data_IF_972274600333
#
_entry.id   IF_972274600333
#
_cell.length_a   1.000
_cell.length_b   1.000
_cell.length_c   1.000
_cell.angle_alpha   90.00
_cell.angle_beta   90.00
_cell.angle_gamma   90.00
#
_symmetry.space_group_name_H-M   'P 1'
#
loop_
_entity.id
_entity.type
_entity.pdbx_description
1 polymer ?
#
# COMPACT_ATOMS: atom_id res chain seq x y z
N UNK A 1 -20.90 -56.88 25.33
CA UNK A 1 -20.94 -56.17 24.56
C UNK A 1 -21.14 -54.84 24.48
N UNK A 2 -21.50 -53.86 25.44
CA UNK A 2 -21.35 -52.69 25.33
C UNK A 2 -19.99 -51.70 24.99
N UNK A 3 -19.21 -52.48 25.53
CA UNK A 3 -17.91 -52.27 25.45
C UNK A 3 -16.82 -51.70 24.22
N UNK A 4 -17.28 -52.79 23.42
CA UNK A 4 -16.44 -52.90 22.10
C UNK A 4 -17.17 -51.49 21.03
N UNK A 5 -18.62 -51.34 20.75
CA UNK A 5 -19.36 -50.77 20.58
C UNK A 5 -18.65 -49.20 20.55
N UNK A 6 -18.29 -48.52 21.54
CA UNK A 6 -17.76 -47.20 22.04
C UNK A 6 -16.52 -47.45 21.57
N UNK A 7 -15.60 -48.52 21.90
CA UNK A 7 -14.25 -48.55 21.10
C UNK A 7 -14.35 -48.40 19.42
N UNK A 8 -14.77 -48.92 19.16
CA UNK A 8 -15.25 -48.88 17.26
C UNK A 8 -15.74 -47.47 16.73
N UNK A 9 -16.60 -46.74 17.44
CA UNK A 9 -16.62 -45.50 17.24
C UNK A 9 -16.03 -44.53 17.44
N UNK A 10 -15.07 -44.65 18.45
CA UNK A 10 -14.17 -43.55 18.70
C UNK A 10 -12.95 -44.20 17.88
N UNK A 11 -12.53 -44.79 17.56
CA UNK A 11 -11.80 -45.19 16.27
C UNK A 11 -12.24 -44.99 14.69
N UNK A 12 -13.62 -45.14 14.73
CA UNK A 12 -13.91 -44.42 13.66
C UNK A 12 -14.15 -42.97 13.51
N UNK A 13 -14.48 -42.30 14.77
CA UNK A 13 -13.99 -40.71 14.61
C UNK A 13 -12.67 -40.14 14.47
N UNK A 14 -11.93 -40.75 15.32
CA UNK A 14 -10.54 -40.43 14.97
C UNK A 14 -10.13 -40.91 13.23
N UNK A 15 -10.50 -41.61 12.71
CA UNK A 15 -9.98 -42.02 11.31
C UNK A 15 -10.99 -41.04 10.29
N UNK A 16 -11.92 -40.56 10.91
CA UNK A 16 -12.79 -39.36 9.87
C UNK A 16 -12.44 -38.21 10.10
N UNK A 17 -11.74 -37.52 10.98
CA UNK A 17 -11.29 -36.48 11.94
C UNK A 17 -10.33 -36.12 10.68
N UNK A 18 -9.25 -36.71 10.31
CA UNK A 18 -7.90 -36.40 9.47
C UNK A 18 -8.38 -36.16 8.24
N UNK A 19 -9.59 -36.91 8.02
CA UNK A 19 -10.42 -36.83 6.09
C UNK A 19 -11.17 -35.72 6.01
N UNK A 20 -11.67 -35.49 7.55
CA UNK A 20 -12.51 -34.19 7.70
C UNK A 20 -11.64 -32.70 7.65
N UNK A 21 -10.50 -32.85 8.41
CA UNK A 21 -9.39 -31.72 8.23
C UNK A 21 -8.53 -31.92 6.76
N UNK A 22 -8.10 -32.75 6.01
CA UNK A 22 -7.92 -33.21 4.49
C UNK A 22 -8.67 -32.10 3.51
N UNK A 23 -10.20 -32.21 3.61
CA UNK A 23 -10.93 -31.56 2.75
C UNK A 23 -11.43 -30.25 3.13
N UNK A 24 -10.79 -29.65 4.02
CA UNK A 24 -10.23 -28.28 3.92
C UNK A 24 -9.10 -27.68 4.49
N UNK A 25 -8.04 -28.53 4.01
CA UNK A 25 -6.88 -27.79 3.70
C UNK A 25 -7.04 -26.25 2.76
N UNK A 26 -7.09 -25.37 3.16
CA UNK A 26 -6.79 -24.23 2.64
C UNK A 26 -5.43 -24.13 2.57
N UNK A 27 -5.01 -23.99 1.12
CA UNK A 27 -3.60 -23.49 1.18
C UNK A 27 -3.33 -22.57 1.86
N UNK A 28 -2.01 -22.28 2.94
CA UNK A 28 -1.78 -20.63 3.26
C UNK A 28 -1.17 -20.02 2.23
N UNK A 29 -1.72 -18.25 2.27
CA UNK A 29 -0.85 -17.64 0.96
C UNK A 29 0.10 -17.44 1.21
N UNK A 30 1.41 -17.71 0.80
CA UNK A 30 2.55 -17.55 0.45
C UNK A 30 3.26 -16.32 -0.08
N UNK A 31 3.91 -15.71 0.50
CA UNK A 31 4.41 -14.74 -0.25
C UNK A 31 6.00 -14.74 -0.63
N UNK A 32 5.63 -14.86 -2.07
CA UNK A 32 7.23 -15.37 -2.87
C UNK A 32 7.53 -13.96 -3.80
N UNK A 33 8.87 -13.42 -4.33
CA UNK A 33 9.12 -12.33 -4.82
C UNK A 33 8.22 -12.46 -6.31
N UNK A 34 7.24 -11.80 -6.76
CA UNK A 34 6.83 -11.75 -7.62
C UNK A 34 7.18 -10.38 -8.42
N UNK A 35 8.29 -10.29 -8.58
CA UNK A 35 8.64 -8.84 -8.92
C UNK A 35 10.48 -9.06 -9.28
N UNK A 36 11.09 -8.31 -10.12
CA UNK A 36 12.38 -8.31 -10.82
C UNK A 36 12.96 -7.09 -10.29
N UNK A 37 13.93 -6.27 -11.48
CA UNK A 37 14.71 -5.19 -11.46
C UNK A 37 13.22 -4.23 -11.89
N UNK A 38 12.06 -3.90 -11.31
CA UNK A 38 11.47 -2.84 -11.75
C UNK A 38 11.44 -1.03 -11.07
N UNK A 39 10.89 -0.32 -11.37
CA UNK A 39 10.94 1.01 -11.21
C UNK A 39 9.53 1.84 -11.65
N UNK A 40 8.98 2.53 -10.92
CA UNK A 40 7.34 3.12 -11.50
C UNK A 40 7.35 4.83 -10.43
N UNK A 41 6.61 5.21 -11.48
CA UNK A 41 6.55 6.55 -11.08
C UNK A 41 4.53 6.98 -10.84
N UNK A 42 4.10 7.13 -9.81
CA UNK A 42 2.82 7.86 -9.34
C UNK A 42 2.42 9.45 -9.26
N UNK A 43 1.41 9.48 -9.84
CA UNK A 43 1.24 11.23 -9.74
C UNK A 43 -0.06 10.99 -8.44
N UNK A 44 0.63 11.99 -7.77
CA UNK A 44 -0.33 11.83 -6.52
C UNK A 44 -1.82 12.86 -6.63
N UNK A 45 -3.06 12.18 -6.38
CA UNK A 45 -3.93 13.63 -5.84
C UNK A 45 -4.97 13.12 -4.95
N UNK A 46 -5.87 14.04 -4.90
CA UNK A 46 -6.86 13.86 -4.07
C UNK A 46 -7.77 13.09 -4.14
N UNK A 47 -8.30 12.12 -3.57
CA UNK A 47 -9.15 10.56 -3.38
C UNK A 47 -10.39 10.96 -3.85
N UNK A 48 -11.01 10.95 -4.93
CA UNK A 48 -12.37 11.45 -5.46
C UNK A 48 -13.53 9.55 -5.04
N UNK A 49 -14.08 9.96 -4.27
CA UNK A 49 -15.03 8.88 -3.55
C UNK A 49 -16.35 8.73 -4.47
N UNK A 50 -16.07 9.76 -4.95
CA UNK A 50 -18.09 9.95 -5.46
C UNK A 50 -18.15 10.41 -6.73
N UNK A 51 -16.90 10.04 -7.32
CA UNK A 51 -16.78 9.79 -9.15
C UNK A 51 -17.64 8.06 -9.60
N UNK A 52 -18.51 8.26 -9.77
CA UNK A 52 -19.04 7.07 -10.33
C UNK A 52 -19.93 7.13 -12.21
N UNK A 53 -19.11 6.20 -12.69
CA UNK A 53 -19.96 6.02 -14.00
C UNK A 53 -20.53 4.89 -14.31
N UNK A 54 -21.31 4.68 -15.31
CA UNK A 54 -22.47 3.60 -15.66
C UNK A 54 -21.54 3.21 -16.80
N UNK A 55 -21.42 2.18 -16.90
CA UNK A 55 -21.43 1.40 -18.68
C UNK A 55 -21.03 -0.60 -18.83
N UNK A 56 -21.96 -0.30 -19.80
CA UNK A 56 -22.36 -1.64 -20.01
C UNK A 56 -23.13 -2.42 -18.67
N UNK A 57 -24.31 -1.50 -18.38
CA UNK A 57 -25.11 -2.02 -17.13
C UNK A 57 -24.51 -2.30 -15.73
N UNK A 58 -23.26 -1.87 -15.49
CA UNK A 58 -22.48 -2.16 -14.66
C UNK A 58 -21.69 -0.75 -13.97
N UNK A 59 -21.26 -0.52 -12.72
CA UNK A 59 -21.04 0.64 -12.16
C UNK A 59 -19.48 0.93 -11.62
N UNK A 60 -18.79 1.75 -12.23
CA UNK A 60 -17.14 1.72 -12.61
C UNK A 60 -16.82 2.78 -11.61
N UNK A 61 -15.91 3.04 -10.16
CA UNK A 61 -15.70 4.12 -9.64
C UNK A 61 -13.92 4.28 -9.45
N UNK A 62 -13.69 5.79 -9.52
CA UNK A 62 -12.39 5.80 -9.43
C UNK A 62 -11.31 5.44 -8.02
N UNK A 63 -11.95 5.08 -7.37
CA UNK A 63 -11.86 5.11 -5.64
C UNK A 63 -12.62 4.08 -4.87
N UNK A 64 -12.52 2.24 -5.32
CA UNK A 64 -12.68 1.70 -4.36
C UNK A 64 -12.67 1.62 -2.76
N UNK A 65 -14.09 1.49 -2.30
CA UNK A 65 -13.89 1.38 -0.76
C UNK A 65 -13.52 -0.51 -0.29
N UNK A 66 -12.52 0.04 0.57
CA UNK A 66 -12.62 -1.12 1.59
C UNK A 66 -13.21 -1.11 2.42
N UNK A 67 -14.83 -1.68 2.39
CA UNK A 67 -16.41 -1.53 2.93
C UNK A 67 -16.30 -2.34 4.51
N UNK A 68 -16.66 -1.83 5.47
CA UNK A 68 -16.57 -1.64 7.18
C UNK A 68 -15.20 -1.72 7.64
N UNK A 69 -13.98 -1.55 6.94
CA UNK A 69 -13.40 -1.19 7.51
C UNK A 69 -12.17 0.26 6.98
N UNK A 70 -12.82 0.96 6.27
CA UNK A 70 -12.19 2.16 5.84
C UNK A 70 -13.40 3.46 6.78
N UNK A 71 -12.84 4.25 7.70
CA UNK A 71 -13.24 5.80 8.28
C UNK A 71 -13.48 6.79 7.33
N UNK A 72 -14.78 6.77 7.46
CA UNK A 72 -15.11 8.45 6.76
C UNK A 72 -14.07 9.32 6.72
N UNK A 73 -13.78 10.00 5.29
CA UNK A 73 -11.88 10.72 5.70
C UNK A 73 -13.14 12.58 6.34
N UNK A 74 -13.65 12.32 5.96
CA UNK A 74 -14.54 14.00 7.05
C UNK A 74 -14.26 13.71 8.95
N UNK A 75 -15.15 12.08 8.77
CA UNK A 75 -14.53 11.55 10.40
C UNK A 75 -13.67 11.73 11.30
N UNK A 76 -12.24 11.72 10.37
CA UNK A 76 -10.81 11.38 10.53
C UNK A 76 -10.43 13.09 11.26
N UNK A 77 -10.01 12.84 12.56
CA UNK A 77 -8.91 14.01 12.62
C UNK A 77 -8.14 15.05 11.68
N UNK A 78 -7.60 14.20 10.54
CA UNK A 78 -6.69 14.48 9.23
C UNK A 78 -7.42 16.11 8.47
N UNK A 79 -7.66 16.89 8.41
CA UNK A 79 -8.21 18.02 8.09
C UNK A 79 -8.22 17.86 6.74
N UNK A 80 -8.98 17.85 5.83
CA UNK A 80 -9.44 17.54 4.36
C UNK A 80 -8.75 18.89 3.52
N UNK A 81 -7.90 18.13 2.60
CA UNK A 81 -7.61 19.78 2.10
C UNK A 81 -8.38 19.84 0.76
N UNK A 82 -8.38 20.88 0.20
CA UNK A 82 -8.39 21.54 -0.91
C UNK A 82 -8.58 21.03 -1.80
N UNK A 83 -6.45 20.88 -2.26
CA UNK A 83 -6.34 19.84 -3.55
C UNK A 83 -5.05 19.40 -3.13
N UNK A 84 -4.27 18.31 -3.71
CA UNK A 84 -3.27 17.80 -3.43
C UNK A 84 -2.67 17.42 -4.86
N UNK A 85 -1.56 17.55 -5.15
CA UNK A 85 -0.46 17.11 -6.20
C UNK A 85 0.77 16.57 -5.70
N UNK A 86 1.15 15.99 -6.21
CA UNK A 86 2.68 15.18 -6.07
C UNK A 86 3.32 14.02 -7.22
N UNK A 87 4.42 13.19 -6.37
CA UNK A 87 4.45 12.48 -7.36
C UNK A 87 5.65 11.36 -6.41
N UNK A 88 4.78 9.99 -6.87
CA UNK A 88 5.68 9.07 -5.57
C UNK A 88 6.03 8.23 -6.71
N UNK A 89 7.78 7.53 -5.97
CA UNK A 89 8.09 7.21 -6.63
C UNK A 89 8.53 5.51 -6.49
N UNK A 90 8.99 4.25 -6.93
CA UNK A 90 9.04 2.98 -6.17
C UNK A 90 10.12 2.57 -7.00
N UNK A 91 11.17 1.68 -6.90
CA UNK A 91 12.11 1.47 -7.53
C UNK A 91 12.64 -0.10 -6.36
N UNK A 92 12.63 -0.91 -7.17
CA UNK A 92 13.57 -2.27 -6.46
C UNK A 92 14.59 -3.10 -7.45
N UNK A 93 15.42 -3.53 -6.89
CA UNK A 93 16.91 -3.53 -6.91
C UNK A 93 17.33 -5.04 -6.46
N UNK A 94 17.78 -6.11 -7.63
CA UNK A 94 18.40 -6.92 -6.76
C UNK A 94 20.16 -6.72 -6.81
N UNK A 95 20.67 -7.36 -5.51
CA UNK A 95 22.14 -7.43 -5.10
C UNK A 95 22.34 -8.19 -6.31
N UNK A 96 23.94 -7.64 -6.51
CA UNK A 96 24.99 -8.67 -7.46
C UNK A 96 24.52 -10.14 -7.23
N UNK A 97 24.86 -10.34 -6.21
CA UNK A 97 25.07 -11.62 -5.74
C UNK A 97 23.25 -12.32 -5.60
N UNK A 98 21.95 -11.51 -5.97
CA UNK A 98 20.77 -11.76 -5.95
C UNK A 98 20.26 -12.59 -4.55
N UNK A 99 21.15 -12.33 -3.56
CA UNK A 99 20.80 -12.58 -2.34
C UNK A 99 20.06 -12.16 -1.44
N UNK A 100 19.41 -10.52 -1.75
CA UNK A 100 18.83 -9.25 -0.87
C UNK A 100 18.56 -8.37 -2.37
N UNK A 101 17.44 -7.90 -2.17
CA UNK A 101 17.03 -6.68 -2.63
C UNK A 101 16.87 -5.71 -1.62
N UNK A 102 16.75 -4.11 -2.38
CA UNK A 102 16.78 -2.88 -2.12
C UNK A 102 15.41 -2.58 -2.55
N UNK A 103 14.53 -2.09 -2.08
CA UNK A 103 13.49 -1.35 -2.21
C UNK A 103 13.53 0.21 -1.56
N UNK A 104 13.19 1.46 -2.68
CA UNK A 104 13.48 2.31 -2.81
C UNK A 104 12.10 2.98 -3.08
N UNK A 105 11.74 3.95 -1.86
CA UNK A 105 10.41 5.07 -2.58
C UNK A 105 10.79 6.45 -2.34
N UNK A 106 10.22 7.58 -3.00
CA UNK A 106 10.75 8.23 -2.82
C UNK A 106 9.14 9.31 -2.97
N UNK A 107 8.69 10.33 -2.31
CA UNK A 107 7.70 11.05 -2.47
C UNK A 107 7.41 12.57 -2.14
N UNK A 108 7.19 13.41 -3.42
CA UNK A 108 7.48 14.44 -3.06
C UNK A 108 5.62 15.11 -3.17
N UNK A 109 5.25 15.75 -1.76
CA UNK A 109 3.67 15.83 -1.89
C UNK A 109 3.10 17.47 -1.47
N UNK A 110 2.56 18.37 -2.22
CA UNK A 110 2.47 19.15 -2.36
C UNK A 110 0.63 19.34 -1.85
N UNK A 111 -0.33 19.97 -0.72
CA UNK A 111 -1.33 19.87 -0.32
C UNK A 111 -2.18 21.26 0.12
N UNK A 112 -2.74 21.52 -0.60
CA UNK A 112 -3.40 23.15 -0.30
C UNK A 112 -4.61 22.99 0.09
N UNK A 113 -4.43 23.88 1.34
CA UNK A 113 -5.46 24.28 2.64
C UNK A 113 -6.34 25.39 2.29
N UNK A 114 -7.30 25.69 2.95
CA UNK A 114 -7.85 27.14 3.04
C UNK A 114 -7.17 27.74 4.43
N UNK A 115 -6.42 29.08 3.75
CA UNK A 115 -5.96 30.29 5.10
C UNK A 115 -6.31 29.89 6.35
N UNK A 116 -7.32 30.57 6.76
CA UNK A 116 -8.80 30.19 7.67
C UNK A 116 -8.66 29.00 8.49
N UNK A 117 -8.82 27.65 7.55
CA UNK A 117 -8.88 26.30 8.27
C UNK A 117 -7.52 26.43 9.02
N UNK A 118 -6.14 26.89 8.28
CA UNK A 118 -4.75 26.25 9.44
C UNK A 118 -5.08 27.53 10.16
N UNK A 119 -5.17 28.88 10.27
CA UNK A 119 -5.42 29.99 11.28
C UNK A 119 -6.07 28.74 12.54
N UNK A 120 -7.68 28.39 12.41
CA UNK A 120 -8.54 28.12 13.13
C UNK A 120 -7.59 26.97 14.20
N UNK A 121 -7.20 26.34 13.69
CA UNK A 121 -6.61 25.09 14.58
C UNK A 121 -5.50 26.16 15.36
N UNK A 122 -4.87 26.87 15.90
CA UNK A 122 -4.73 27.42 16.88
C UNK A 122 -3.34 27.06 17.36
N UNK A 123 -2.66 26.23 16.10
CA UNK A 123 -1.19 25.61 16.27
C UNK A 123 -0.41 26.75 17.36
N UNK A 124 0.40 25.52 18.11
CA UNK A 124 1.71 25.73 19.16
C UNK A 124 2.58 26.84 18.42
N UNK A 125 3.62 27.80 18.71
CA UNK A 125 4.36 28.61 18.20
C UNK A 125 5.21 26.96 17.30
N UNK A 126 6.05 26.42 17.75
CA UNK A 126 6.55 25.19 17.13
C UNK A 126 6.15 24.78 15.90
N UNK A 127 4.79 24.53 16.07
CA UNK A 127 4.25 24.00 14.87
C UNK A 127 4.05 25.28 13.33
N UNK A 128 3.62 26.17 14.04
CA UNK A 128 3.74 27.73 13.36
C UNK A 128 4.90 27.78 12.69
N UNK A 129 6.20 28.14 13.53
CA UNK A 129 8.01 27.92 13.00
C UNK A 129 7.55 26.84 11.45
N UNK A 130 7.64 25.68 11.79
CA UNK A 130 7.87 24.68 10.90
C UNK A 130 7.01 24.40 9.98
N UNK A 131 5.29 24.82 9.84
CA UNK A 131 4.55 25.18 8.47
C UNK A 131 4.92 26.45 8.23
N UNK A 132 5.78 27.44 8.37
CA UNK A 132 6.23 28.16 8.17
C UNK A 132 7.10 27.75 6.96
N UNK A 133 8.62 27.41 7.38
CA UNK A 133 9.07 26.60 6.62
C UNK A 133 8.77 25.51 5.37
N UNK A 134 7.83 25.38 5.95
CA UNK A 134 7.13 24.30 4.81
C UNK A 134 6.28 24.68 3.99
N UNK A 135 5.92 26.06 3.85
CA UNK A 135 5.04 26.74 2.98
C UNK A 135 5.54 27.16 1.75
N UNK A 136 5.26 26.74 0.81
CA UNK A 136 5.55 27.10 -0.92
C UNK A 136 5.11 28.46 -1.52
N UNK A 137 5.65 29.22 -1.84
CA UNK A 137 5.07 30.62 -2.05
C UNK A 137 4.73 30.33 -3.13
N UNK A 138 3.25 31.25 -3.29
CA UNK A 138 2.24 31.06 -4.80
C UNK A 138 2.90 31.01 -5.80
N UNK A 139 3.92 31.93 -6.31
CA UNK A 139 4.57 31.91 -7.25
C UNK A 139 5.61 31.52 -7.54
N UNK A 140 5.99 30.82 -6.78
CA UNK A 140 7.32 29.13 -6.73
C UNK A 140 7.15 28.52 -7.91
N UNK A 141 8.06 28.45 -8.49
CA UNK A 141 8.03 27.65 -9.85
C UNK A 141 7.21 25.97 -9.25
N UNK A 142 8.17 25.62 -8.14
CA UNK A 142 7.77 24.40 -7.88
C UNK A 142 6.37 24.43 -7.48
N UNK A 143 5.28 25.10 -7.05
CA UNK A 143 3.50 25.25 -6.80
C UNK A 143 2.69 24.87 -7.82
N UNK A 144 2.55 23.40 -7.66
CA UNK A 144 1.51 23.10 -8.87
C UNK A 144 0.58 23.31 -9.10
N UNK A 145 -0.24 24.18 -8.29
CA UNK A 145 -1.28 24.47 -7.82
C UNK A 145 -1.60 26.32 -9.03
N UNK A 146 -2.48 26.26 -9.56
CA UNK A 146 -2.90 27.73 -10.64
C UNK A 146 -3.76 28.45 -9.50
N UNK A 147 -4.58 27.96 -8.37
CA UNK A 147 -4.96 28.67 -7.33
C UNK A 147 -4.79 29.27 -6.48
N UNK A 148 -4.24 30.75 -5.44
CA UNK A 148 -3.91 30.40 -4.44
C UNK A 148 -4.35 31.42 -3.31
N UNK A 149 -5.42 32.31 -4.19
CA UNK A 149 -6.53 33.40 -2.80
C UNK A 149 -6.94 32.43 -1.74
N UNK A 150 -6.62 33.11 -0.26
CA UNK A 150 -7.50 32.47 0.60
C UNK A 150 -6.45 30.95 0.92
N UNK A 151 -5.53 30.95 0.06
CA UNK A 151 -4.90 28.99 0.22
C UNK A 151 -3.78 29.06 0.80
N UNK A 152 -3.30 28.50 1.26
CA UNK A 152 -1.68 28.01 1.82
C UNK A 152 -1.27 26.26 1.00
N UNK A 153 -0.40 26.71 0.75
CA UNK A 153 0.43 25.28 -0.02
C UNK A 153 1.29 24.83 1.07
N UNK A 154 1.34 23.65 1.54
CA UNK A 154 2.68 22.94 2.41
C UNK A 154 2.96 21.82 1.73
N UNK A 155 4.39 21.60 1.50
CA UNK A 155 5.06 20.97 0.52
C UNK A 155 5.45 19.58 1.83
N UNK A 156 5.31 18.61 1.92
CA UNK A 156 6.47 17.52 2.53
C UNK A 156 7.32 16.35 1.41
N UNK A 157 8.01 15.64 1.99
CA UNK A 157 9.12 15.14 1.45
C UNK A 157 9.18 13.67 2.37
N UNK A 158 9.54 12.50 1.39
CA UNK A 158 9.32 11.50 2.03
C UNK A 158 10.45 10.43 1.46
N UNK A 159 11.33 9.91 1.56
CA UNK A 159 12.07 8.97 1.38
C UNK A 159 12.59 7.81 1.84
N UNK A 160 12.59 6.24 1.43
CA UNK A 160 12.68 5.60 2.19
C UNK A 160 13.68 4.81 1.50
N UNK A 161 14.53 3.42 2.48
CA UNK A 161 15.29 2.48 1.71
C UNK A 161 15.02 1.05 2.30
N UNK A 162 14.72 -0.06 2.05
CA UNK A 162 14.66 -0.82 3.14
C UNK A 162 15.66 -2.27 2.43
N UNK A 163 16.12 -2.86 2.57
CA UNK A 163 17.06 -4.03 2.01
C UNK A 163 16.77 -5.36 2.98
N UNK A 164 16.10 -5.96 2.41
CA UNK A 164 16.16 -6.98 2.94
C UNK A 164 15.94 -8.88 2.24
N UNK A 165 15.87 -9.88 2.38
CA UNK A 165 16.20 -11.16 1.79
C UNK A 165 15.21 -11.50 1.08
N UNK A 166 15.80 -12.05 -0.15
CA UNK A 166 15.25 -12.64 -1.48
C UNK A 166 14.51 -14.09 -1.06
N UNK A 167 13.88 -14.10 0.46
CA UNK A 167 13.59 -15.26 0.59
C UNK A 167 12.06 -15.02 0.59
N UNK A 168 11.16 -15.97 1.28
CA UNK A 168 9.94 -15.73 0.88
C UNK A 168 9.41 -14.97 2.40
N UNK A 169 9.61 -14.83 3.64
CA UNK A 169 9.60 -14.24 4.26
C UNK A 169 9.88 -12.90 4.19
N UNK A 170 10.78 -12.27 2.79
CA UNK A 170 11.66 -11.50 2.96
C UNK A 170 11.60 -10.30 4.56
N UNK A 171 12.40 -11.14 5.09
CA UNK A 171 12.74 -10.16 6.60
C UNK A 171 13.55 -9.24 6.02
N UNK A 172 14.02 -7.99 6.85
CA UNK A 172 14.39 -6.93 6.37
C UNK A 172 15.98 -7.16 7.02
N UNK A 173 16.99 -6.68 6.55
CA UNK A 173 18.11 -6.26 7.10
C UNK A 173 18.42 -4.98 7.74
N UNK A 174 17.94 -3.78 6.93
CA UNK A 174 18.22 -2.71 7.34
C UNK A 174 17.05 -1.96 6.57
N UNK A 175 17.06 -0.40 7.15
CA UNK A 175 15.84 0.09 6.48
C UNK A 175 16.86 1.85 6.57
N UNK A 176 15.99 2.53 6.26
CA UNK A 176 16.34 4.33 6.53
C UNK A 176 14.55 4.81 6.15
N UNK A 177 14.23 5.64 7.26
CA UNK A 177 13.49 6.86 6.27
C UNK A 177 13.65 8.10 6.69
N UNK A 178 13.78 9.14 5.62
CA UNK A 178 13.84 10.03 5.95
C UNK A 178 12.36 11.04 5.73
N UNK A 179 12.12 11.89 6.89
CA UNK A 179 10.54 12.69 6.69
C UNK A 179 10.78 14.38 6.97
N UNK A 180 10.23 15.18 5.98
CA UNK A 180 10.38 16.26 6.29
C UNK A 180 9.09 17.12 5.56
N UNK A 181 8.15 16.84 6.56
CA UNK A 181 6.33 16.86 6.32
C UNK A 181 5.74 17.49 7.73
N UNK A 182 4.09 17.03 7.46
CA UNK A 182 3.84 17.70 8.83
C UNK A 182 2.04 16.35 8.72
N UNK A 183 1.76 16.46 10.01
CA UNK A 183 0.01 16.54 9.93
C UNK A 183 -0.96 17.38 10.55
N UNK A 184 -2.02 17.64 9.79
CA UNK A 184 -2.85 18.72 10.75
C UNK A 184 -4.23 17.86 10.49
N UNK A 185 -4.42 17.62 11.74
CA UNK A 185 -5.63 17.24 11.98
C UNK A 185 -6.71 18.09 13.16
N UNK A 186 -7.83 18.31 13.18
CA UNK A 186 -8.81 19.13 13.95
C UNK A 186 -8.31 19.34 15.37
N UNK A 187 -7.92 18.01 15.99
CA UNK A 187 -7.04 17.52 17.76
C UNK A 187 -5.78 17.51 17.54
N UNK A 188 -4.80 16.66 16.31
CA UNK A 188 -3.64 16.98 16.91
C UNK A 188 -2.68 17.44 15.42
N UNK A 189 -1.88 17.78 15.52
CA UNK A 189 -1.01 18.53 14.97
C UNK A 189 0.68 18.19 15.16
N UNK A 190 1.25 17.98 14.07
CA UNK A 190 2.91 17.38 14.23
C UNK A 190 3.43 17.99 12.99
N UNK A 191 4.53 18.75 13.31
CA UNK A 191 5.94 18.93 12.41
C UNK A 191 6.73 17.29 12.25
N UNK A 192 7.38 16.88 11.66
CA UNK A 192 8.22 15.81 11.33
C UNK A 192 9.27 16.08 10.91
N UNK A 193 10.69 16.25 10.84
CA UNK A 193 12.02 16.45 10.18
C UNK A 193 13.03 15.47 10.95
N UNK A 194 12.97 14.35 10.26
CA UNK A 194 13.42 13.52 10.66
C UNK A 194 14.41 12.59 10.37
N UNK A 195 15.32 11.62 10.48
CA UNK A 195 15.46 10.55 9.59
C UNK A 195 15.65 9.57 10.89
N UNK A 196 15.18 7.92 10.85
CA UNK A 196 15.21 7.04 11.31
C UNK A 196 15.87 5.96 10.30
N UNK A 197 17.30 5.22 11.29
CA UNK A 197 17.69 4.18 10.35
C UNK A 197 17.63 3.01 11.15
N UNK A 198 17.43 1.99 10.81
CA UNK A 198 16.94 0.94 11.68
C UNK A 198 17.88 -0.56 11.14
N UNK A 199 18.74 -0.75 11.72
CA UNK A 199 19.07 -2.57 11.67
C UNK A 199 19.11 -3.90 11.84
N UNK A 200 18.67 -4.60 11.24
CA UNK A 200 17.76 -6.34 12.23
C UNK A 200 18.48 -6.96 12.41
N UNK A 201 18.47 -7.65 13.52
CA UNK A 201 19.11 -8.95 14.15
C UNK A 201 17.68 -9.85 14.33
N UNK A 202 16.84 -10.00 13.59
CA UNK A 202 16.07 -10.98 13.70
C UNK A 202 16.33 -12.22 14.60
N UNK A 203 17.19 -12.72 14.03
CA UNK A 203 17.89 -13.95 14.93
C UNK A 203 17.92 -13.58 16.08
N UNK A 204 18.52 -12.50 17.07
CA UNK A 204 18.39 -12.36 18.32
C UNK A 204 17.49 -11.60 18.89
N UNK A 205 16.12 -11.40 17.87
CA UNK A 205 15.15 -10.58 18.43
C UNK A 205 15.34 -9.70 18.82
N UNK A 206 16.54 -8.65 18.22
CA UNK A 206 16.91 -7.37 18.32
C UNK A 206 16.76 -6.30 16.74
N UNK A 207 16.31 -5.00 17.20
CA UNK A 207 17.18 -3.85 16.03
C UNK A 207 17.21 -2.80 16.83
N UNK A 208 18.08 -2.67 15.86
CA UNK A 208 19.28 -1.22 16.03
C UNK A 208 18.22 0.04 15.58
N UNK A 209 17.73 0.87 16.53
CA UNK A 209 17.32 2.24 15.62
C UNK A 209 18.16 3.38 15.93
N UNK A 210 18.62 4.04 15.09
CA UNK A 210 19.11 5.40 15.13
C UNK A 210 17.87 6.39 14.80
N UNK A 211 17.23 6.90 15.65
CA UNK A 211 16.15 8.43 15.46
C UNK A 211 17.68 9.85 15.69
N UNK A 212 16.88 10.75 14.56
CA UNK A 212 17.95 11.75 14.15
C UNK A 212 16.90 12.80 13.91
N UNK A 213 16.98 13.68 14.96
CA UNK A 213 15.99 14.84 14.70
C UNK A 213 16.89 15.78 14.09
N UNK A 214 16.08 16.50 12.81
CA UNK A 214 17.19 16.99 11.69
C UNK A 214 16.45 18.41 12.49
N UNK A 215 15.53 18.72 13.36
CA UNK A 215 15.36 20.35 14.08
C UNK A 215 16.03 20.71 14.84
N UNK A 216 17.23 19.93 15.48
CA UNK A 216 17.68 20.66 16.75
C UNK A 216 19.66 20.76 16.10
N UNK A 217 19.65 20.01 15.53
CA UNK A 217 21.09 20.24 14.68
C UNK A 217 22.29 18.86 15.47
N UNK A 218 21.26 17.96 16.19
CA UNK A 218 22.15 17.41 16.97
C UNK A 218 22.26 15.51 16.24
N UNK A 219 22.93 15.28 16.01
CA UNK A 219 22.92 13.75 15.39
C UNK A 219 22.30 12.75 16.58
N UNK A 220 21.23 11.99 15.62
CA UNK A 220 20.85 11.19 16.18
C UNK A 220 21.73 9.77 17.27
N UNK A 221 21.09 9.67 18.55
CA UNK A 221 21.59 8.58 19.33
C UNK A 221 20.82 6.87 18.58
N UNK A 222 21.98 6.18 18.90
CA UNK A 222 21.29 4.88 18.65
C UNK A 222 21.06 3.91 19.63
N UNK A 223 19.96 3.37 19.60
CA UNK A 223 19.04 2.66 20.43
C UNK A 223 19.10 1.50 20.05
N UNK A 224 18.89 0.17 21.20
CA UNK A 224 18.67 -1.35 20.54
C UNK A 224 17.84 -1.49 21.49
N UNK A 225 16.59 -1.98 20.73
CA UNK A 225 15.51 -2.47 21.35
C UNK A 225 15.14 -3.97 20.87
N UNK A 226 14.20 -4.57 22.10
CA UNK A 226 13.82 -6.03 21.85
C UNK A 226 12.66 -6.00 21.01
N UNK A 227 12.64 -6.91 20.21
CA UNK A 227 11.90 -7.24 19.10
C UNK A 227 10.89 -8.45 19.78
N UNK A 228 9.64 -7.71 20.25
CA UNK A 228 8.76 -9.53 20.95
C UNK A 228 7.53 -10.12 19.64
N UNK A 229 8.49 -11.04 18.83
CA UNK A 229 7.57 -11.87 18.03
C UNK A 229 7.24 -13.25 18.04
N UNK A 230 6.40 -14.02 17.48
CA UNK A 230 6.65 -15.32 17.30
C UNK A 230 7.81 -15.68 16.35
N UNK A 231 8.52 -17.02 16.35
CA UNK A 231 9.69 -17.35 15.69
C UNK A 231 8.70 -18.05 14.55
N UNK A 232 7.53 -18.23 14.56
CA UNK A 232 6.86 -18.36 13.48
C UNK A 232 6.24 -17.29 12.53
N UNK A 233 6.20 -16.25 13.20
CA UNK A 233 5.45 -15.28 12.05
C UNK A 233 6.98 -14.21 10.91
N UNK A 234 6.14 -14.05 10.41
CA UNK A 234 7.15 -13.08 8.57
C UNK A 234 6.95 -11.90 9.50
N UNK A 235 8.11 -11.18 9.93
CA UNK A 235 8.16 -9.53 10.20
C UNK A 235 8.42 -8.90 8.88
N UNK A 236 8.00 -7.91 8.50
CA UNK A 236 8.91 -7.08 7.58
C UNK A 236 8.75 -5.31 8.20
N UNK A 237 9.43 -4.62 7.78
CA UNK A 237 9.38 -3.11 7.40
C UNK A 237 8.14 -2.64 7.41
N UNK A 238 7.84 -1.56 8.27
CA UNK A 238 6.54 -0.77 7.51
C UNK A 238 6.72 -0.54 6.11
N UNK A 239 7.83 -0.15 6.04
CA UNK A 239 8.21 0.46 4.18
C UNK A 239 8.16 -0.49 2.95
N UNK A 240 8.22 -1.65 3.44
CA UNK A 240 7.42 -2.66 2.81
C UNK A 240 6.32 -3.29 2.16
N UNK A 241 5.46 -2.65 2.99
CA UNK A 241 4.03 -2.92 3.21
C UNK A 241 3.30 -3.03 1.99
N UNK A 242 3.70 -1.57 0.84
CA UNK A 242 3.46 -1.97 -0.24
C UNK A 242 4.19 -2.70 -1.14
N UNK A 243 5.13 -2.81 -0.85
CA UNK A 243 6.08 -3.91 -1.97
C UNK A 243 5.09 -5.14 -1.68
N UNK A 244 5.11 -5.80 -0.50
CA UNK A 244 4.79 -7.38 0.26
C UNK A 244 3.45 -7.38 0.01
N UNK A 245 2.60 -6.52 -0.76
CA UNK A 245 1.10 -6.81 -0.99
C UNK A 245 1.68 -7.61 -2.62
N UNK A 246 2.46 -7.11 -3.61
CA UNK A 246 2.90 -7.22 -4.64
C UNK A 246 3.00 -9.23 -4.70
N UNK A 247 3.78 -9.14 -3.47
CA UNK A 247 4.42 -11.41 -3.72
C UNK A 247 3.09 -11.85 -2.96
N UNK A 248 2.24 -11.15 -2.54
CA UNK A 248 1.17 -12.13 -2.18
C UNK A 248 0.35 -12.70 -3.36
N UNK A 249 0.32 -14.11 -3.25
CA UNK A 249 -0.22 -14.87 -4.04
C UNK A 249 -1.98 -14.87 -4.38
N UNK A 250 -2.54 -14.16 -5.16
CA UNK A 250 -4.02 -13.17 -5.01
C UNK A 250 -4.75 -14.20 -6.11
N UNK A 251 -5.20 -15.40 -5.36
CA UNK A 251 -6.28 -16.63 -6.32
C UNK A 251 -7.22 -16.36 -4.58
N UNK A 252 -8.63 -16.66 -5.10
CA UNK A 252 -9.70 -16.70 -4.46
C UNK A 252 -9.48 -18.22 -3.69
N UNK A 253 -8.62 -18.97 -4.00
CA UNK A 253 -8.42 -19.91 -2.99
C UNK A 253 -7.69 -19.86 -1.47
N UNK A 254 -6.22 -18.88 -1.79
CA UNK A 254 -5.43 -18.73 -1.31
C UNK A 254 -5.76 -17.85 0.17
N UNK A 255 -5.94 -16.87 -0.31
CA UNK A 255 -6.88 -15.44 0.67
C UNK A 255 -7.48 -15.83 1.27
N UNK A 256 -8.39 -16.98 1.84
CA UNK A 256 -9.45 -17.47 2.71
C UNK A 256 -8.99 -17.56 4.59
N UNK A 257 -7.61 -17.46 3.64
CA UNK A 257 -7.26 -17.84 5.54
C UNK A 257 -6.78 -16.49 6.40
N UNK A 258 -7.04 -15.19 5.53
CA UNK A 258 -6.95 -13.44 6.41
C UNK A 258 -5.43 -13.77 6.55
N UNK A 259 -5.00 -14.01 5.82
CA UNK A 259 -3.69 -13.38 5.51
C UNK A 259 -2.75 -12.43 6.06
N UNK A 260 -1.71 -12.36 7.08
CA UNK A 260 -1.50 -11.90 8.25
C UNK A 260 0.21 -11.64 8.49
N UNK A 261 0.69 -10.73 8.00
CA UNK A 261 2.23 -10.33 8.64
C UNK A 261 2.62 -9.45 9.16
N UNK A 262 3.37 -9.75 10.39
CA UNK A 262 3.71 -8.41 11.25
C UNK A 262 4.74 -7.64 10.88
N UNK A 263 4.63 -6.08 11.26
CA UNK A 263 5.19 -4.93 10.41
C UNK A 263 5.49 -4.03 11.73
N UNK A 264 6.81 -4.37 11.51
CA UNK A 264 7.72 -3.04 12.67
C UNK A 264 7.89 -1.75 12.15
N UNK A 265 6.88 -0.81 12.96
CA UNK A 265 7.29 0.25 12.75
C UNK A 265 8.62 1.06 13.54
N UNK A 266 9.87 1.32 12.59
CA UNK A 266 10.90 1.77 13.51
C UNK A 266 10.86 3.22 14.61
N UNK A 267 9.95 4.38 14.22
CA UNK A 267 9.94 5.24 14.68
C UNK A 267 9.04 5.11 16.23
N UNK A 268 7.99 4.15 15.99
CA UNK A 268 7.46 3.96 17.53
C UNK A 268 7.43 2.99 18.41
N UNK A 269 8.52 2.44 17.78
CA UNK A 269 9.05 0.77 18.36
C UNK A 269 8.07 -0.23 18.53
N UNK A 270 7.01 -0.46 17.47
CA UNK A 270 5.70 -0.70 17.81
C UNK A 270 5.61 -2.36 16.51
N UNK A 271 5.40 -3.28 17.11
CA UNK A 271 5.27 -4.10 16.04
C UNK A 271 3.16 -4.30 15.64
N UNK A 272 2.88 -4.14 14.30
CA UNK A 272 1.40 -4.38 14.14
C UNK A 272 1.64 -5.55 13.39
N UNK A 273 -0.12 -5.82 13.33
CA UNK A 273 -0.39 -7.05 12.49
C UNK A 273 -1.02 -6.53 11.48
N UNK A 274 -0.43 -6.62 10.18
CA UNK A 274 -1.17 -6.31 8.72
C UNK A 274 -1.88 -7.45 8.86
N UNK A 275 -3.27 -7.50 8.33
CA UNK A 275 -4.13 -7.95 7.52
C UNK A 275 -4.85 -7.98 5.87
N UNK A 276 -4.71 -8.82 4.96
CA UNK A 276 -4.96 -8.45 3.49
C UNK A 276 -6.38 -8.60 3.35
N UNK A 277 -7.31 -8.07 2.53
CA UNK A 277 -8.30 -8.43 1.91
C UNK A 277 -8.32 -8.43 0.29
N UNK A 278 -8.69 -9.54 -0.30
CA UNK A 278 -7.98 -9.38 -1.58
C UNK A 278 -9.89 -9.55 -2.29
N UNK A 279 -10.07 -8.69 -3.61
CA UNK A 279 -10.87 -8.55 -3.99
C UNK A 279 -10.66 -8.64 -5.56
N UNK A 280 -11.10 -9.84 -5.84
CA UNK A 280 -11.20 -10.39 -7.63
C UNK A 280 -11.11 -9.62 -8.29
N UNK A 281 -12.38 -8.80 -8.59
CA UNK A 281 -12.95 -7.85 -9.89
C UNK A 281 -13.36 -6.74 -8.93
N UNK A 282 -12.41 -5.49 -9.30
CA UNK A 282 -12.93 -3.93 -9.15
C UNK A 282 -13.29 -3.58 -10.45
N UNK A 283 -14.51 -2.86 -10.32
CA UNK A 283 -14.77 -2.24 -11.35
C UNK A 283 -13.77 -0.42 -11.51
N UNK A 284 -13.09 -0.16 -11.82
CA UNK A 284 -12.29 0.55 -11.75
C UNK A 284 -12.46 1.96 -13.33
N UNK A 285 -12.51 2.91 -13.05
CA UNK A 285 -12.34 3.68 -13.94
C UNK A 285 -10.56 4.24 -13.59
N UNK A 286 -10.64 4.78 -14.98
CA UNK A 286 -8.91 5.49 -15.13
C UNK A 286 -8.96 6.58 -16.16
N UNK A 287 -8.21 7.01 -16.14
CA UNK A 287 -8.49 8.31 -17.09
C UNK A 287 -7.08 8.38 -18.47
N UNK A 288 -7.37 7.84 -19.41
CA UNK A 288 -6.37 7.93 -20.29
C UNK A 288 -6.14 9.52 -20.65
N UNK A 289 -4.44 9.20 -21.02
CA UNK A 289 -3.51 10.48 -21.62
C UNK A 289 -4.13 11.67 -21.62
N UNK A 290 -4.99 11.48 -23.10
CA UNK A 290 -5.94 12.73 -23.36
C UNK A 290 -7.34 12.93 -22.67
N UNK A 291 -7.53 12.53 -21.37
CA UNK A 291 -8.40 13.06 -20.20
C UNK A 291 -9.13 12.13 -20.82
N UNK A 292 -10.11 10.95 -21.39
CA UNK A 292 -11.03 10.38 -21.35
C UNK A 292 -11.20 8.81 -20.32
N UNK A 293 -12.25 8.81 -20.04
CA UNK A 293 -11.96 8.00 -18.82
C UNK A 293 -12.36 6.56 -19.56
N UNK A 294 -11.82 5.71 -18.96
CA UNK A 294 -11.65 4.18 -19.70
C UNK A 294 -11.81 3.42 -18.55
N UNK A 295 -12.68 2.11 -18.71
CA UNK A 295 -13.60 1.50 -17.66
C UNK A 295 -12.78 -0.22 -17.48
N UNK A 296 -11.98 -0.51 -16.87
CA UNK A 296 -11.56 -1.46 -16.86
C UNK A 296 -11.76 -2.78 -15.17
N UNK A 297 -11.38 -3.70 -15.47
CA UNK A 297 -11.56 -4.52 -14.47
C UNK A 297 -10.21 -4.82 -13.53
N UNK A 298 -9.96 -4.41 -12.08
CA UNK A 298 -9.14 -4.74 -12.21
C UNK A 298 -8.67 -5.74 -10.66
N UNK A 299 -7.72 -6.22 -10.23
CA UNK A 299 -7.82 -6.75 -8.81
C UNK A 299 -7.15 -6.05 -7.80
N UNK A 300 -7.88 -6.08 -6.19
CA UNK A 300 -8.01 -5.49 -5.50
C UNK A 300 -7.15 -5.74 -4.25
N UNK A 301 -6.65 -5.33 -3.54
CA UNK A 301 -6.19 -6.28 -2.18
C UNK A 301 -5.66 -4.51 -1.32
N UNK A 302 -7.14 -4.82 0.07
CA UNK A 302 -7.01 -3.73 0.64
C UNK A 302 -5.95 -4.29 2.01
N UNK A 303 -5.10 -3.53 2.57
CA UNK A 303 -4.12 -2.93 4.02
C UNK A 303 -4.72 -3.02 5.01
N UNK A 304 -5.20 -3.67 5.91
CA UNK A 304 -5.90 -3.55 7.19
C UNK A 304 -4.77 -3.73 8.61
N UNK A 305 -4.32 -2.53 9.30
CA UNK A 305 -3.66 -2.56 10.35
C UNK A 305 -4.63 -1.85 11.51
N UNK A 306 -4.54 -2.88 12.48
CA UNK A 306 -5.60 -2.86 13.91
C UNK A 306 -6.89 -2.17 13.45
N UNK A 307 -7.66 -3.05 12.71
CA UNK A 307 -9.19 -2.66 12.27
C UNK A 307 -9.46 -1.85 11.21
N UNK A 308 -7.99 -0.89 11.05
CA UNK A 308 -8.35 0.38 9.57
C UNK A 308 -7.49 -0.08 8.59
N UNK A 309 -8.60 0.19 7.77
CA UNK A 309 -7.41 0.63 6.35
C UNK A 309 -6.59 1.31 6.04
N UNK A 310 -5.21 1.04 6.08
CA UNK A 310 -4.02 1.63 5.96
C UNK A 310 -4.20 1.91 4.10
N UNK A 311 -4.13 1.34 3.34
CA UNK A 311 -3.90 1.25 1.92
C UNK A 311 -4.90 0.26 1.18
N UNK A 312 -5.44 0.77 -0.22
CA UNK A 312 -5.82 -0.12 -0.84
C UNK A 312 -5.33 0.03 -2.17
N UNK A 313 -4.95 -1.59 -2.61
CA UNK A 313 -3.93 -1.44 -4.44
C UNK A 313 -4.89 -1.92 -5.13
N UNK A 314 -5.03 -1.43 -6.25
CA UNK A 314 -5.35 -1.85 -7.39
C UNK A 314 -4.31 -2.21 -8.83
N UNK A 315 -3.90 -3.70 -9.05
CA UNK A 315 -3.28 -4.36 -9.72
C UNK A 315 -3.90 -4.50 -11.25
N UNK A 316 -3.50 -5.18 -12.36
CA UNK A 316 -3.69 -5.53 -13.39
C UNK A 316 -4.81 -6.58 -13.29
N UNK A 317 -5.69 -7.46 -13.70
CA UNK A 317 -6.68 -8.52 -13.71
C UNK A 317 -5.99 -9.76 -13.89
N UNK A 318 -6.62 -11.06 -13.35
CA UNK A 318 -6.08 -12.32 -14.07
C UNK A 318 -6.88 -12.78 -14.85
N UNK A 319 -7.67 -12.00 -15.76
CA UNK A 319 -8.89 -12.52 -16.64
C UNK A 319 -8.21 -12.45 -18.42
N UNK A 320 -7.27 -11.64 -18.55
CA UNK A 320 -6.57 -11.93 -19.59
C UNK A 320 -6.20 -13.75 -19.78
N UNK A 321 -7.25 -13.93 -20.66
CA UNK A 321 -7.14 -15.82 -21.25
C UNK A 321 -5.85 -16.38 -21.45
N UNK A 322 -5.43 -16.77 -20.47
CA UNK A 322 -3.77 -18.23 -20.54
C UNK A 322 -5.00 -18.92 -19.96
N UNK A 323 -4.75 -19.73 -21.44
CA UNK A 323 -4.93 -21.38 -20.91
C UNK A 323 -3.51 -22.24 -20.30
N UNK A 324 -2.78 -21.00 -20.16
CA UNK A 324 -1.52 -21.61 -19.24
C UNK A 324 -1.24 -20.90 -17.90
N UNK A 325 -1.24 -22.06 -16.97
CA UNK A 325 -1.06 -21.91 -15.34
C UNK A 325 -0.21 -21.24 -15.05
N UNK A 326 0.65 -20.70 -16.09
CA UNK A 326 2.18 -19.44 -15.75
C UNK A 326 1.55 -18.22 -15.09
N UNK A 327 0.75 -18.23 -13.61
CA UNK A 327 -0.15 -17.40 -13.13
C UNK A 327 0.88 -15.87 -12.69
N UNK A 328 1.89 -15.23 -12.92
CA UNK A 328 2.89 -14.40 -13.11
C UNK A 328 3.21 -13.40 -13.92
N UNK A 329 3.40 -13.63 -15.36
CA UNK A 329 2.69 -13.00 -16.39
C UNK A 329 1.50 -12.57 -17.43
N UNK A 330 1.42 -11.59 -17.92
CA UNK A 330 0.71 -11.61 -18.83
C UNK A 330 1.52 -10.51 -20.28
N UNK A 331 1.05 -11.38 -21.11
CA UNK A 331 1.62 -11.16 -22.88
C UNK A 331 -0.21 -10.11 -23.16
N UNK A 332 0.69 -9.21 -23.29
CA UNK A 332 -0.22 -8.31 -24.05
C UNK A 332 0.29 -7.50 -25.51
N UNK A 333 0.11 -7.74 -26.91
CA UNK A 333 0.27 -6.88 -27.75
C UNK A 333 2.12 -7.27 -28.15
N UNK A 334 2.54 -8.20 -27.38
CA UNK A 334 4.04 -8.98 -27.28
C UNK A 334 4.65 -8.51 -26.46
N UNK A 335 3.96 -7.60 -25.25
CA UNK A 335 4.98 -6.85 -24.34
C UNK A 335 4.24 -7.95 -22.79
N UNK A 336 5.58 -8.48 -22.11
CA UNK A 336 4.75 -9.53 -21.24
C UNK A 336 5.32 -8.50 -19.51
N UNK A 337 4.01 -8.20 -19.11
CA UNK A 337 4.55 -7.79 -17.98
C UNK A 337 3.60 -8.81 -16.45
N UNK A 338 4.26 -8.42 -15.57
CA UNK A 338 3.93 -8.70 -14.36
C UNK A 338 2.05 -8.62 -13.69
N UNK A 339 1.38 -9.37 -13.60
CA UNK A 339 -0.03 -9.30 -12.82
C UNK A 339 -0.21 -8.33 -12.30
N UNK A 340 0.65 -8.45 -11.16
CA UNK A 340 0.81 -7.75 -9.93
C UNK A 340 1.14 -6.39 -10.03
N UNK A 341 1.47 -5.71 -11.25
CA UNK A 341 1.92 -4.40 -11.49
C UNK A 341 0.78 -3.95 -10.64
N UNK A 342 1.13 -2.65 -10.13
CA UNK A 342 0.24 -1.64 -9.15
C UNK A 342 0.12 -0.93 -10.26
N UNK A 343 -1.42 -0.20 -10.81
CA UNK A 343 -1.87 0.33 -11.61
C UNK A 343 -2.03 1.74 -10.77
N UNK A 344 -2.65 1.21 -9.71
CA UNK A 344 -3.17 2.62 -8.55
C UNK A 344 -2.95 1.72 -7.34
N UNK A 345 -2.62 2.86 -6.34
CA UNK A 345 -3.02 2.55 -4.73
C UNK A 345 -3.84 3.74 -4.28
N UNK A 346 -4.33 3.64 -2.77
CA UNK A 346 -4.57 4.78 -1.94
C UNK A 346 -4.47 4.62 -0.61
N UNK A 347 -4.16 5.58 0.05
CA UNK A 347 -3.74 5.67 1.28
C UNK A 347 -4.52 7.07 1.73
N UNK A 348 -5.66 6.93 2.63
CA UNK A 348 -6.58 7.44 3.22
C UNK A 348 -6.95 8.82 2.05
N UNK A 349 -6.82 10.24 2.14
CA UNK A 349 -7.52 10.81 0.99
C UNK A 349 -6.64 10.99 -0.31
N UNK A 350 -5.00 10.38 0.06
CA UNK A 350 -4.40 10.22 -1.30
C UNK A 350 -4.32 8.95 -1.98
N UNK A 351 -4.70 9.82 -3.77
CA UNK A 351 -4.83 8.67 -3.86
C UNK A 351 -3.13 8.85 -5.37
N UNK A 352 -2.58 7.83 -5.46
CA UNK A 352 -1.97 7.75 -6.26
C UNK A 352 -2.29 6.57 -7.46
N UNK A 353 -1.63 7.13 -8.39
CA UNK A 353 -1.79 6.77 -9.92
C UNK A 353 -0.73 6.52 -10.78
N UNK A 354 -0.24 5.59 -11.29
CA UNK A 354 0.94 5.47 -11.86
C UNK A 354 0.75 6.49 -13.35
N UNK A 355 1.92 7.31 -13.70
CA UNK A 355 1.90 8.33 -14.44
C UNK A 355 2.12 8.38 -15.74
N UNK A 356 2.37 6.54 -16.15
CA UNK A 356 1.88 6.39 -17.85
C UNK A 356 2.07 5.11 -17.59
N UNK A 357 0.46 4.68 -18.34
CA UNK A 357 0.45 3.61 -18.28
C UNK A 357 -0.13 3.29 -20.32
N UNK A 358 1.29 2.02 -20.35
CA UNK A 358 1.27 1.48 -21.66
C UNK A 358 -0.09 1.34 -22.37
N UNK A 359 0.32 2.25 -23.18
CA UNK A 359 -1.10 1.76 -24.47
C UNK A 359 -1.80 0.60 -24.74
N UNK A 360 -0.57 -0.32 -24.97
CA UNK A 360 -1.19 -1.44 -25.30
C UNK A 360 -1.48 -2.19 -24.16
N UNK A 361 -1.09 -2.34 -22.41
CA UNK A 361 -1.63 -2.64 -21.42
C UNK A 361 -3.26 -1.93 -21.35
N UNK A 362 -3.31 -0.66 -21.48
CA UNK A 362 -4.51 0.10 -21.36
C UNK A 362 -5.57 -0.88 -22.37
N UNK A 363 -5.15 -0.77 -23.71
CA UNK A 363 -6.27 -1.33 -24.52
C UNK A 363 -6.63 -3.22 -24.38
N UNK A 364 -6.01 -3.67 -23.58
CA UNK A 364 -6.15 -5.12 -23.11
C UNK A 364 -6.78 -5.32 -22.02
N UNK A 365 -7.05 -4.14 -21.40
CA UNK A 365 -7.62 -4.36 -19.93
C UNK A 365 -9.00 -3.25 -19.99
N UNK A 366 -9.41 -2.91 -20.70
CA UNK A 366 -10.24 -1.97 -21.32
C UNK A 366 -11.44 -2.70 -21.99
N UNK A 367 -12.97 -2.81 -20.77
CA UNK A 367 -14.13 -3.31 -21.18
C UNK A 367 -14.62 -2.45 -22.41
N UNK A 368 -14.73 -3.45 -23.51
CA UNK A 368 -15.10 -3.25 -24.50
C UNK A 368 -17.14 -3.21 -24.58
N UNK A 369 -17.43 -2.14 -25.81
CA UNK A 369 -19.10 -2.47 -25.21
C UNK A 369 -19.60 -3.34 -25.50
N UNK A 370 -20.36 -3.98 -25.64
CA UNK A 370 -21.09 -5.18 -25.75
C UNK A 370 -22.22 -4.83 -27.07
N UNK A 371 -21.28 -5.34 -28.64
CA UNK A 371 -21.48 -5.73 -29.77
C UNK A 371 -22.87 -6.65 -29.67
N UNK A 372 -23.90 -6.10 -29.73
CA UNK A 372 -24.92 -7.13 -30.22
C UNK A 372 -24.91 -7.79 -31.41
N UNK A 373 -24.86 -8.81 -31.27
CA UNK A 373 -24.51 -9.70 -32.44
C UNK A 373 -26.21 -9.33 -32.91
N UNK A 374 -25.93 -8.84 -34.39
CA UNK A 374 -27.60 -8.89 -35.04
C UNK A 374 -27.54 -10.65 -35.64
N UNK A 375 -28.33 -11.55 -35.17
CA UNK A 375 -28.01 -12.62 -35.84
C UNK A 375 -29.63 -12.39 -36.79
#
# INVERSE_FOLDING_TARGET
MKKILIAVMVAAVLLVTPLLAACNQTEKTDAIPRWGEESYSYNITKADFVKRNTFNDEVYVEEPYAGGYEINAESKDELVPEDVAGTFTSQIKPSKDESRYTYTTGQVLYVQYKTEDIEALGCSEEVKAGLERLTVAADAAENPFDKHEGLVTLKSTTDTEVVFKREASQSPISSKQEVDGFYLGKQHQQISNYTVSTVYNLEESKVTVTYDDRTDDKDGTAEVRELKYSAAANVIDANQLLLYTRSLEKTSTKFQDSVAVQVYQPLNNNLYTANFLFTYTVNTTLVAADGSDVYVKLTGVSVIVDGTSLLTQLSLPDTINAEDAALDEITIGGTTLNKYTQVRFRSGIYSYRMAAIDADILDAVTVKPNVEEEE
#
